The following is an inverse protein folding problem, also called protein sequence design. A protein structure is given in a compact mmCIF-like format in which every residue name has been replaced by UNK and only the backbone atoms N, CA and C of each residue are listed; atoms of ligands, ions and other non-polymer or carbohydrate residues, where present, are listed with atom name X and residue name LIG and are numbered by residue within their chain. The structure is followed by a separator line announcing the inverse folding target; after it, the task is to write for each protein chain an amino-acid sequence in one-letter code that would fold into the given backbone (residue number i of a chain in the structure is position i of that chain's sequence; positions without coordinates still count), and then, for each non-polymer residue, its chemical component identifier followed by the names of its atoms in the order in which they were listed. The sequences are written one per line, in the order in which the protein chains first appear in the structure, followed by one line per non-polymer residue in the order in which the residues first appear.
data_IF_306662195455
#
_entry.id   IF_306662195455
#
_cell.length_a   1.000
_cell.length_b   1.000
_cell.length_c   1.000
_cell.angle_alpha   90.00
_cell.angle_beta   90.00
_cell.angle_gamma   90.00
#
_symmetry.space_group_name_H-M   'P 1'
#
loop_
_entity.id
_entity.type
_entity.pdbx_description
1 polymer ?
#
# COMPACT_ATOMS: atom_id res chain seq x y z
N UNK A 1 10.41 -11.36 -22.19
CA UNK A 1 10.11 -11.59 -21.57
C UNK A 1 9.16 -11.13 -21.01
N UNK A 2 9.83 -11.17 -20.99
CA UNK A 2 9.14 -11.97 -20.58
C UNK A 2 8.23 -11.45 -20.42
N UNK A 3 8.90 -11.48 -20.52
CA UNK A 3 7.65 -11.58 -19.83
C UNK A 3 7.41 -11.16 -19.36
N UNK A 4 6.83 -11.39 -20.03
CA UNK A 4 6.72 -11.17 -19.56
C UNK A 4 5.59 -11.05 -19.27
N UNK A 5 5.88 -11.11 -19.83
CA UNK A 5 5.39 -11.02 -19.04
C UNK A 5 4.17 -10.79 -19.07
N UNK A 6 4.03 -11.02 -19.22
CA UNK A 6 3.64 -11.38 -19.19
C UNK A 6 2.18 -10.69 -18.67
N UNK A 7 3.20 -10.39 -19.56
CA UNK A 7 1.76 -10.25 -19.13
C UNK A 7 0.58 -10.24 -18.62
N UNK A 8 0.06 -10.99 -18.94
CA UNK A 8 -1.27 -11.09 -18.41
C UNK A 8 -1.36 -10.95 -16.78
N UNK A 9 -1.94 -9.49 -16.91
CA UNK A 9 -2.08 -9.27 -15.35
C UNK A 9 -0.41 -9.70 -14.12
N UNK A 10 0.12 -10.02 -14.38
CA UNK A 10 1.64 -10.28 -14.35
C UNK A 10 2.25 -8.50 -13.85
N UNK A 11 2.53 -8.37 -12.80
CA UNK A 11 2.95 -7.38 -12.19
C UNK A 11 4.76 -7.46 -12.75
N UNK A 12 5.29 -6.40 -13.30
CA UNK A 12 6.28 -6.34 -13.49
C UNK A 12 7.40 -6.92 -11.66
N UNK A 13 8.63 -6.82 -12.15
CA UNK A 13 9.42 -7.03 -10.68
C UNK A 13 9.80 -5.80 -10.58
N UNK A 14 10.06 -4.89 -11.04
CA UNK A 14 10.00 -3.12 -10.77
C UNK A 14 8.66 -2.82 -9.62
N UNK A 15 7.67 -3.19 -10.28
CA UNK A 15 7.13 -2.94 -9.77
C UNK A 15 6.49 -3.40 -8.45
N UNK A 16 6.74 -4.78 -8.26
CA UNK A 16 6.31 -5.78 -6.95
C UNK A 16 7.75 -5.19 -5.95
N UNK A 17 8.85 -4.67 -6.54
CA UNK A 17 9.69 -4.22 -5.60
C UNK A 17 9.62 -2.89 -4.99
N UNK A 18 9.08 -2.11 -5.76
CA UNK A 18 8.71 -0.52 -5.16
C UNK A 18 7.38 -0.80 -3.93
N UNK A 19 6.60 -1.71 -5.20
CA UNK A 19 5.08 -1.66 -4.20
C UNK A 19 5.61 -2.20 -2.25
N UNK A 20 6.73 -3.53 -2.47
CA UNK A 20 7.35 -4.16 -1.18
C UNK A 20 7.91 -3.32 -0.38
N UNK A 21 8.58 -2.80 -0.71
CA UNK A 21 9.77 -1.52 -0.02
C UNK A 21 9.03 -0.90 0.33
N UNK A 22 7.29 -0.17 0.22
CA UNK A 22 6.36 0.85 0.55
C UNK A 22 5.77 0.05 1.81
N UNK A 23 5.33 -1.46 1.69
CA UNK A 23 4.40 -2.06 2.17
C UNK A 23 5.65 -2.68 4.18
N UNK A 24 7.16 -3.00 3.48
CA UNK A 24 7.80 -3.24 4.65
C UNK A 24 7.94 -1.69 5.51
N UNK A 25 8.05 -0.80 4.81
CA UNK A 25 8.15 0.38 6.06
C UNK A 25 7.28 0.81 6.28
N UNK A 26 5.73 0.81 5.70
CA UNK A 26 4.71 1.21 6.12
C UNK A 26 3.87 -0.01 7.20
N UNK A 27 4.41 -1.12 6.87
CA UNK A 27 3.48 -1.98 7.49
C UNK A 27 4.40 -3.16 8.10
N UNK A 28 5.54 -2.82 8.93
CA UNK A 28 6.28 -3.05 9.68
C UNK A 28 5.51 -4.11 10.99
N UNK A 29 5.93 -5.45 11.06
CA UNK A 29 5.14 -5.59 12.40
C UNK A 29 3.92 -5.87 12.15
N UNK A 30 3.07 -5.62 10.70
CA UNK A 30 1.66 -5.69 11.05
C UNK A 30 1.58 -7.36 10.59
N UNK A 31 -0.02 -7.91 10.59
CA UNK A 31 -0.16 -9.14 10.35
C UNK A 31 0.01 -9.19 8.60
N UNK A 32 0.13 -10.16 7.96
CA UNK A 32 -0.21 -10.50 6.78
C UNK A 32 -1.15 -9.77 6.14
N UNK A 33 -2.58 -9.87 6.33
CA UNK A 33 -3.54 -9.56 5.87
C UNK A 33 -3.85 -7.66 5.75
N UNK A 34 -2.57 -7.24 6.68
CA UNK A 34 -2.60 -6.19 7.30
C UNK A 34 -1.39 -5.61 5.92
N UNK A 35 -0.33 -6.06 5.49
CA UNK A 35 0.20 -5.70 4.61
C UNK A 35 -0.07 -5.68 3.37
N UNK A 36 -0.71 -7.07 3.00
CA UNK A 36 -1.82 -7.17 1.43
C UNK A 36 -2.95 -5.72 1.71
N UNK A 37 -3.33 -5.41 2.07
CA UNK A 37 -4.29 -4.47 2.67
C UNK A 37 -3.40 -3.09 2.36
N UNK A 38 -2.51 -2.36 2.65
CA UNK A 38 -1.53 -1.77 2.59
C UNK A 38 -1.14 -1.29 1.05
N UNK A 39 -1.07 -2.13 0.48
CA UNK A 39 -0.50 -2.83 -0.77
C UNK A 39 -1.76 -2.09 -1.86
N UNK A 40 -2.59 -2.76 -1.45
CA UNK A 40 -4.25 -3.09 -1.95
C UNK A 40 -4.57 -1.33 -2.17
N UNK A 41 -4.49 -0.51 -0.71
CA UNK A 41 -4.63 0.96 -0.93
C UNK A 41 -4.30 1.93 -1.60
N UNK A 42 -2.82 1.33 -2.11
CA UNK A 42 -2.07 1.92 -2.75
C UNK A 42 -2.85 1.86 -4.30
N UNK A 43 -2.82 0.58 -4.87
CA UNK A 43 -3.46 0.32 -6.01
C UNK A 43 -4.67 0.63 -6.29
N UNK A 44 -5.77 1.03 -5.20
CA UNK A 44 -7.37 1.43 -5.02
C UNK A 44 -6.99 2.87 -5.28
N UNK A 45 -5.68 3.96 -5.11
CA UNK A 45 -5.58 5.04 -5.04
C UNK A 45 -5.09 5.70 -7.10
N UNK A 46 -4.39 4.45 -7.48
CA UNK A 46 -3.29 4.38 -8.66
C UNK A 46 -5.44 4.78 -9.38
N UNK A 47 -6.65 4.02 -8.78
CA UNK A 47 -7.77 4.21 -9.83
C UNK A 47 -8.50 4.47 -9.72
N UNK A 48 -8.09 5.69 -8.92
CA UNK A 48 -9.60 6.74 -8.17
C UNK A 48 -8.72 7.63 -8.92
N UNK A 49 -9.58 8.93 -9.40
CA UNK A 49 -9.26 9.82 -10.24
C UNK A 49 -8.88 11.06 -9.41
N UNK A 50 -8.69 10.98 -8.01
CA UNK A 50 -8.15 11.96 -7.51
C UNK A 50 -6.78 12.03 -6.80
N UNK A 51 -6.00 10.82 -7.30
CA UNK A 51 -5.03 10.18 -7.15
C UNK A 51 -4.34 10.00 -8.27
N UNK A 52 -2.75 10.37 -8.16
CA UNK A 52 -1.81 9.81 -9.63
C UNK A 52 -1.82 8.75 -10.01
N UNK A 53 -2.05 8.28 -11.18
CA UNK A 53 -2.53 7.49 -12.29
C UNK A 53 -1.17 6.23 -12.37
N UNK A 54 -0.30 6.25 -11.77
CA UNK A 54 0.95 5.43 -11.74
C UNK A 54 1.57 5.07 -10.51
N UNK A 55 1.79 4.35 -10.07
CA UNK A 55 2.84 3.53 -9.03
C UNK A 55 3.45 3.99 -8.52
N UNK A 56 4.29 4.84 -9.17
CA UNK A 56 5.45 5.43 -8.33
C UNK A 56 4.95 6.80 -7.79
N UNK A 57 4.19 7.34 -9.03
CA UNK A 57 3.07 8.21 -9.12
C UNK A 57 2.37 9.03 -7.48
N UNK A 58 1.77 7.85 -7.20
CA UNK A 58 1.18 7.68 -5.91
C UNK A 58 2.32 7.12 -4.52
N UNK A 59 3.47 6.40 -4.43
CA UNK A 59 4.26 5.97 -3.58
C UNK A 59 4.86 8.19 -3.14
N UNK A 60 5.45 8.23 -4.53
CA UNK A 60 6.00 9.86 -3.95
C UNK A 60 5.49 10.87 -4.09
N UNK A 61 3.90 10.86 -3.91
CA UNK A 61 3.36 11.61 -3.77
C UNK A 61 3.64 12.58 -2.33
N UNK A 62 3.74 14.12 -2.25
CA UNK A 62 4.31 14.74 -0.93
C UNK A 62 3.03 14.79 -0.20
N UNK A 63 3.71 14.18 0.79
CA UNK A 63 3.20 13.61 2.52
C UNK A 63 2.35 12.72 2.12
N UNK A 64 1.96 11.89 0.86
CA UNK A 64 1.58 11.07 0.83
C UNK A 64 1.79 9.62 2.05
N UNK A 65 3.13 9.52 2.30
CA UNK A 65 3.94 8.72 3.11
C UNK A 65 5.04 9.03 3.67
N UNK A 66 4.70 8.90 5.28
CA UNK A 66 5.92 9.45 6.03
C UNK A 66 7.47 8.33 5.55
N UNK A 67 7.30 7.38 5.39
CA UNK A 67 8.64 6.58 5.05
C UNK A 67 9.54 6.92 4.11
N UNK A 68 8.96 7.26 3.22
CA UNK A 68 9.35 8.45 2.15
C UNK A 68 10.93 9.42 2.74
N UNK A 69 10.30 10.14 3.61
CA UNK A 69 11.53 11.39 3.70
C UNK A 69 11.54 10.46 5.37
N UNK A 70 11.39 9.83 5.69
CA UNK A 70 12.29 9.73 6.87
C UNK A 70 13.05 8.17 6.93
N UNK A 71 13.29 7.94 5.94
CA UNK A 71 14.56 7.07 5.68
C UNK A 71 13.82 5.68 5.47
N UNK A 72 12.77 4.86 6.09
CA UNK A 72 12.12 3.89 5.96
C UNK A 72 12.24 2.94 5.18
N UNK A 73 12.06 3.42 4.17
CA UNK A 73 11.93 3.26 2.74
C UNK A 73 12.67 2.55 2.09
N UNK A 74 14.37 3.15 2.59
CA UNK A 74 15.74 2.34 2.45
C UNK A 74 16.23 1.52 3.25
N UNK A 75 14.98 0.73 4.32
CA UNK A 75 15.20 -0.16 4.71
C UNK A 75 15.51 -2.21 4.37
N UNK A 76 16.03 -2.84 4.71
CA UNK A 76 15.76 -3.71 4.25
C UNK A 76 13.96 -4.43 3.58
N UNK A 77 13.71 -4.68 3.04
CA UNK A 77 12.47 -5.50 2.90
C UNK A 77 12.50 -6.64 3.20
N UNK A 78 11.14 -7.15 3.90
CA UNK A 78 10.83 -8.40 4.35
C UNK A 78 10.03 -9.46 3.81
N UNK A 79 10.36 -10.69 3.45
CA UNK A 79 10.26 -11.25 2.64
C UNK A 79 8.42 -11.41 2.23
N UNK A 80 8.05 -11.32 3.72
CA UNK A 80 6.47 -10.91 3.47
C UNK A 80 5.82 -10.20 3.00
N UNK A 81 6.76 -9.20 2.76
CA UNK A 81 6.40 -7.57 1.57
C UNK A 81 5.92 -8.09 0.26
N UNK A 82 7.24 -8.45 -0.44
CA UNK A 82 7.29 -9.39 -1.21
C UNK A 82 6.14 -10.48 -1.77
N UNK A 83 5.41 -10.63 -0.81
CA UNK A 83 4.80 -11.81 -1.08
C UNK A 83 2.96 -11.06 -1.22
N UNK A 84 2.87 -9.84 0.23
CA UNK A 84 2.16 -9.29 0.22
C UNK A 84 1.95 -8.19 -1.29
N UNK A 85 3.28 -7.53 -1.85
CA UNK A 85 2.83 -6.82 -3.05
C UNK A 85 2.77 -7.99 -4.05
N UNK A 86 2.89 -9.07 -4.32
CA UNK A 86 2.69 -9.82 -5.26
C UNK A 86 1.25 -10.04 -5.22
N UNK A 87 0.66 -10.43 -3.94
CA UNK A 87 -1.25 -10.80 -3.77
C UNK A 87 -1.79 -9.28 -3.94
N UNK A 88 -1.31 -8.17 -4.14
CA UNK A 88 -2.27 -7.01 -3.80
C UNK A 88 -2.00 -6.79 -5.32
N UNK A 89 -1.12 -6.89 -6.24
CA UNK A 89 -1.20 -6.64 -7.35
C UNK A 89 -1.95 -7.82 -8.35
N UNK A 90 -1.92 -8.96 -7.41
CA UNK A 90 -2.99 -9.83 -8.35
C UNK A 90 -4.35 -9.42 -8.26
N UNK A 91 -4.72 -8.84 -7.32
CA UNK A 91 -6.36 -7.95 -7.11
C UNK A 91 -6.37 -8.54 -5.23
N UNK A 92 -5.74 -9.11 -4.93
CA UNK A 92 -6.30 -9.22 -3.57
C UNK A 92 -6.35 -8.37 -2.51
N UNK A 93 -7.57 -7.61 -2.38
CA UNK A 93 -7.76 -6.88 -1.42
C UNK A 93 -8.45 -7.15 -0.26
N UNK A 94 -8.06 -7.16 0.96
CA UNK A 94 -8.76 -7.68 2.53
C UNK A 94 -9.00 -5.96 3.11
N UNK A 95 -8.85 -5.01 2.13
CA UNK A 95 -8.96 -3.44 2.99
C UNK A 95 -10.64 -3.27 2.23
N UNK A 96 -11.05 -3.84 1.19
CA UNK A 96 -12.47 -3.72 1.24
C UNK A 96 -12.37 -2.26 0.03
N UNK A 97 -11.15 -1.80 -1.21
CA UNK A 97 -11.03 -1.01 -1.20
C UNK A 97 -11.48 0.19 -1.00
N UNK A 98 -10.61 0.40 -0.02
CA UNK A 98 -10.46 1.41 0.89
C UNK A 98 -9.18 2.32 -0.25
N UNK A 99 -9.29 3.75 0.20
CA UNK A 99 -8.06 4.72 -0.69
C UNK A 99 -7.25 5.39 0.55
N UNK A 100 -7.80 4.90 1.81
CA UNK A 100 -6.62 5.79 2.96
C UNK A 100 -6.90 4.77 4.01
N UNK A 101 -5.67 4.79 4.63
CA UNK A 101 -5.33 3.73 5.94
C UNK A 101 -4.92 5.17 7.33
N UNK A 102 -4.58 4.76 8.25
CA UNK A 102 -4.67 5.11 9.42
C UNK A 102 -4.53 4.52 10.38
N UNK A 103 -3.28 5.13 11.34
CA UNK A 103 -2.86 4.15 12.85
C UNK A 103 -3.82 5.23 13.91
N UNK A 104 -4.95 5.00 14.34
CA UNK A 104 -5.32 5.57 15.29
C UNK A 104 -4.83 6.15 16.73
N UNK A 105 -3.26 5.08 16.92
CA UNK A 105 -2.69 5.52 17.75
C UNK A 105 -1.63 6.83 17.82
N UNK A 106 -1.74 7.30 16.51
CA UNK A 106 -0.59 8.37 16.12
C UNK A 106 -1.62 9.08 15.33
N UNK A 107 -2.58 8.84 14.82
CA UNK A 107 -3.26 10.38 13.93
C UNK A 107 -3.91 11.22 14.96
N UNK A 108 -3.32 12.20 13.96
CA UNK A 108 -3.90 13.19 14.95
C UNK A 108 -5.17 14.70 14.51
N UNK A 109 -5.10 13.96 12.93
CA UNK A 109 -6.02 14.72 11.98
C UNK A 109 -7.19 14.23 12.36
N UNK A 110 -8.34 15.41 12.76
CA UNK A 110 -10.10 15.16 12.66
C UNK A 110 -10.50 14.88 11.15
N UNK A 111 -9.84 15.02 10.10
CA UNK A 111 -10.18 14.72 8.66
C UNK A 111 -10.19 12.99 8.01
N UNK A 112 -9.21 12.59 8.73
CA UNK A 112 -8.99 11.36 8.39
C UNK A 112 -10.60 10.40 9.42
N UNK A 113 -10.47 10.70 10.76
CA UNK A 113 -11.60 10.09 11.49
C UNK A 113 -12.56 10.28 11.40
N UNK A 114 -12.90 11.22 10.08
CA UNK A 114 -13.93 11.74 9.71
C UNK A 114 -14.55 10.43 8.63
N UNK A 115 -13.45 9.96 7.83
CA UNK A 115 -13.89 9.25 6.58
C UNK A 115 -14.49 8.01 6.84
N UNK A 116 -15.37 7.59 5.84
CA UNK A 116 -16.38 6.14 6.20
C UNK A 116 -15.01 4.64 6.49
N UNK A 117 -15.19 4.46 7.45
CA UNK A 117 -14.32 3.63 8.05
C UNK A 117 -15.01 1.58 7.44
N UNK A 118 -13.76 1.30 5.94
CA UNK A 118 -14.26 -0.12 5.89
C UNK A 118 -13.92 -1.47 6.94
N UNK A 119 -12.67 -1.02 6.97
CA UNK A 119 -12.75 -2.48 7.92
C UNK A 119 -11.07 -1.91 8.93
N UNK A 120 -10.97 -2.43 9.75
CA UNK A 120 -9.60 -2.37 10.77
C UNK A 120 -9.31 -3.75 10.67
N UNK A 121 -7.76 -3.88 10.18
CA UNK A 121 -6.32 -4.58 10.19
C UNK A 121 -5.37 -4.35 11.37
N UNK A 122 -5.07 -5.26 11.88
CA UNK A 122 -3.81 -4.94 12.78
C UNK A 122 -3.92 -3.58 13.83
N UNK A 123 -2.98 -2.94 13.55
CA UNK A 123 -2.98 -1.26 13.84
C UNK A 123 -3.57 -0.06 13.41
N UNK A 124 -3.81 -0.71 11.88
CA UNK A 124 -4.40 0.27 10.55
C UNK A 124 -5.94 0.19 10.69
N UNK A 125 -6.23 1.66 10.61
CA UNK A 125 -7.92 1.61 9.71
C UNK A 125 -8.05 1.99 8.53
N UNK A 126 -8.92 1.16 7.70
CA UNK A 126 -9.28 1.14 6.78
C UNK A 126 -10.23 2.11 6.22
N UNK A 127 -10.29 2.97 5.42
CA UNK A 127 -11.48 3.73 5.07
C UNK A 127 -11.64 4.40 3.50
N UNK A 128 -12.52 4.81 3.26
CA UNK A 128 -12.83 5.07 1.78
C UNK A 128 -12.91 6.56 1.52
#
# INVERSE_FOLDING_TARGET
NSSNSDGSGGASSSQVDLLARLISAEARGEPYSGQVAVGAVVLNRIKHPSFPNTLPGVIYQSGAFTCITDGQFNQPVAESAYRAARDALNGVDPSGGAIYYFNPSTATSSWIWSRPLITVIGKHRFCS
#
